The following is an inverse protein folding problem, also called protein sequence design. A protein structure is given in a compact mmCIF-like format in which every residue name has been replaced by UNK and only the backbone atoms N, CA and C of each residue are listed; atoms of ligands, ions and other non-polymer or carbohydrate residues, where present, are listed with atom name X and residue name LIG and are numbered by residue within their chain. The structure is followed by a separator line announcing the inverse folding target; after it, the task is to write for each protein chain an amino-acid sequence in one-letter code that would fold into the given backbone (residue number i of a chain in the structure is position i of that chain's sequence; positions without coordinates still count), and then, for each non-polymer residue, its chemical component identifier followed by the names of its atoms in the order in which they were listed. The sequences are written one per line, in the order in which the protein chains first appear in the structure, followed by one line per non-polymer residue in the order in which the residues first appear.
data_IF_168113332423
#
_entry.id   IF_168113332423
#
_cell.length_a   1.000
_cell.length_b   1.000
_cell.length_c   1.000
_cell.angle_alpha   90.00
_cell.angle_beta   90.00
_cell.angle_gamma   90.00
#
_symmetry.space_group_name_H-M   'P 1'
#
loop_
_entity.id
_entity.type
_entity.pdbx_description
1 polymer ?
#
# COMPACT_ATOMS: atom_id res chain seq x y z
N UNK A 1 21.88 7.01 34.19
CA UNK A 1 21.92 8.21 33.57
C UNK A 1 22.24 7.96 32.48
N UNK A 2 23.56 7.41 31.74
CA UNK A 2 23.65 6.67 30.33
C UNK A 2 22.99 5.75 30.09
N UNK A 3 22.46 4.79 30.62
CA UNK A 3 21.75 3.36 30.73
C UNK A 3 20.31 4.04 30.30
N UNK A 4 19.74 4.83 31.26
CA UNK A 4 18.52 5.21 30.98
C UNK A 4 18.40 5.97 29.65
N UNK A 5 19.32 6.83 29.30
CA UNK A 5 19.11 7.31 28.50
C UNK A 5 19.51 6.48 26.93
N UNK A 6 19.85 5.87 27.17
CA UNK A 6 20.18 4.38 25.76
C UNK A 6 18.73 3.58 26.06
N UNK A 7 18.23 3.45 27.20
CA UNK A 7 16.59 2.78 27.12
C UNK A 7 15.49 3.35 26.87
N UNK A 8 15.67 4.58 26.75
CA UNK A 8 14.76 5.98 26.41
C UNK A 8 15.03 6.40 24.71
N UNK A 9 16.21 5.83 24.24
CA UNK A 9 16.66 6.39 22.77
C UNK A 9 16.43 5.11 22.25
N UNK A 10 16.23 3.74 22.64
CA UNK A 10 16.20 2.46 22.43
C UNK A 10 14.95 2.38 22.17
N UNK A 11 13.90 3.13 23.02
CA UNK A 11 12.21 2.23 23.18
C UNK A 11 11.44 3.61 21.99
N UNK A 12 12.39 4.82 22.03
CA UNK A 12 11.88 5.63 20.69
C UNK A 12 12.55 5.24 19.39
N UNK A 13 13.41 4.62 19.46
CA UNK A 13 13.98 4.07 18.09
C UNK A 13 13.10 2.83 17.41
N UNK A 14 12.47 2.19 18.63
CA UNK A 14 11.29 0.93 18.55
C UNK A 14 9.96 1.27 17.97
N UNK A 15 9.63 2.68 18.71
CA UNK A 15 8.54 4.01 18.37
C UNK A 15 8.39 3.90 16.79
N UNK A 16 9.98 4.87 16.43
CA UNK A 16 10.06 5.37 15.10
C UNK A 16 9.52 4.07 13.99
N UNK A 17 10.81 2.75 14.05
CA UNK A 17 9.91 1.21 13.36
C UNK A 17 8.67 1.38 13.01
N UNK A 18 8.55 1.39 14.16
CA UNK A 18 6.44 0.69 13.72
C UNK A 18 5.71 1.99 13.30
N UNK A 19 5.81 3.28 13.46
CA UNK A 19 5.60 4.42 12.93
C UNK A 19 5.53 4.33 11.63
N UNK A 20 7.25 4.16 11.12
CA UNK A 20 7.71 4.44 9.58
C UNK A 20 6.77 3.41 8.92
N UNK A 21 7.30 1.83 9.13
CA UNK A 21 6.10 0.92 8.58
C UNK A 21 4.85 1.14 8.15
N UNK A 22 4.04 2.05 9.18
CA UNK A 22 3.00 2.87 8.80
C UNK A 22 2.96 3.36 7.85
N UNK A 23 3.70 4.70 7.83
CA UNK A 23 4.26 5.31 6.58
C UNK A 23 3.96 4.57 5.42
N UNK A 24 4.89 3.41 5.03
CA UNK A 24 5.02 3.16 4.48
C UNK A 24 4.44 2.63 3.58
N UNK A 25 3.57 1.45 4.28
CA UNK A 25 1.72 0.59 3.87
C UNK A 25 1.09 1.66 3.51
N UNK A 26 1.19 2.69 3.80
CA UNK A 26 -0.40 3.68 3.59
C UNK A 26 0.05 4.43 2.01
N UNK A 27 1.88 4.72 2.24
CA UNK A 27 1.99 5.21 0.50
C UNK A 27 1.93 3.84 -0.06
N UNK A 28 2.55 2.99 -0.13
CA UNK A 28 1.51 1.51 -1.17
C UNK A 28 0.61 1.85 -1.23
N UNK A 29 -0.48 1.64 -0.41
CA UNK A 29 -1.96 1.82 -1.36
C UNK A 29 -2.03 2.70 -1.78
N UNK A 30 -1.61 4.49 -1.93
CA UNK A 30 -1.99 4.97 -2.61
C UNK A 30 -1.41 5.06 -3.97
N UNK A 31 -0.27 4.33 -4.22
CA UNK A 31 0.55 3.99 -5.28
C UNK A 31 -0.37 2.34 -5.50
N UNK A 32 -0.95 1.85 -5.14
CA UNK A 32 -1.66 0.55 -5.86
C UNK A 32 -2.93 1.36 -6.42
N UNK A 33 -3.72 1.71 -5.53
CA UNK A 33 -4.77 2.82 -6.19
C UNK A 33 -4.81 3.23 -7.28
N UNK A 34 -3.65 4.27 -7.62
CA UNK A 34 -3.45 5.32 -8.51
C UNK A 34 -3.03 4.35 -9.93
N UNK A 35 -2.25 2.68 -9.69
CA UNK A 35 -1.99 1.90 -10.67
C UNK A 35 -3.42 0.81 -10.73
N UNK A 36 -4.27 0.80 -9.93
CA UNK A 36 -5.85 0.31 -10.28
C UNK A 36 -6.14 1.34 -11.18
N UNK A 37 -6.57 2.69 -11.18
CA UNK A 37 -7.47 3.47 -11.58
C UNK A 37 -6.48 3.79 -13.37
N UNK A 38 -5.45 3.46 -13.22
CA UNK A 38 -4.05 3.48 -14.60
C UNK A 38 -4.28 2.82 -15.25
N UNK A 39 -4.45 1.11 -14.82
CA UNK A 39 -4.91 -0.06 -15.78
C UNK A 39 -6.65 0.17 -16.00
N UNK A 40 -7.33 0.57 -15.02
CA UNK A 40 -8.69 0.53 -16.20
C UNK A 40 -8.96 1.74 -16.65
N UNK A 41 -8.21 2.72 -16.68
CA UNK A 41 -8.32 3.81 -17.57
C UNK A 41 -7.51 3.25 -18.85
N UNK A 42 -6.60 2.53 -18.91
CA UNK A 42 -6.11 2.11 -19.90
C UNK A 42 -6.98 1.31 -20.71
N UNK A 43 -8.00 0.19 -20.19
CA UNK A 43 -8.36 -0.90 -20.78
C UNK A 43 -9.57 -0.24 -21.74
N UNK A 44 -9.99 0.97 -21.37
CA UNK A 44 -10.85 1.84 -22.43
C UNK A 44 -10.33 2.04 -23.56
N UNK A 45 -9.07 2.44 -24.21
CA UNK A 45 -8.36 2.61 -24.68
C UNK A 45 -9.03 1.57 -26.02
N UNK A 46 -8.80 2.12 -27.50
CA UNK A 46 -9.15 1.09 -28.49
C UNK A 46 -8.04 0.36 -28.58
N UNK A 47 -8.16 -0.74 -27.82
CA UNK A 47 -7.18 -1.89 -27.68
C UNK A 47 -7.48 -3.21 -28.27
N UNK A 48 -6.72 -4.43 -28.70
CA UNK A 48 -7.18 -5.51 -29.19
C UNK A 48 -8.10 -6.24 -28.01
N UNK A 49 -8.86 -7.35 -28.23
CA UNK A 49 -9.65 -7.46 -27.18
C UNK A 49 -9.14 -8.20 -25.98
N UNK A 50 -7.63 -8.75 -25.74
CA UNK A 50 -7.05 -9.68 -25.42
C UNK A 50 -6.41 -8.70 -24.59
N UNK A 51 -5.82 -7.66 -25.13
CA UNK A 51 -5.01 -6.80 -24.00
C UNK A 51 -6.24 -5.79 -23.10
N UNK A 52 -7.41 -5.93 -23.66
CA UNK A 52 -8.38 -5.21 -22.34
C UNK A 52 -8.67 -5.77 -21.52
N UNK A 53 -8.65 -7.62 -21.68
CA UNK A 53 -9.12 -8.58 -20.72
C UNK A 53 -8.14 -8.57 -19.48
N UNK A 54 -6.73 -8.27 -20.36
CA UNK A 54 -5.83 -8.90 -19.31
C UNK A 54 -5.57 -7.24 -18.63
N UNK A 55 -5.31 -6.19 -18.96
CA UNK A 55 -5.58 -5.08 -18.09
C UNK A 55 -6.40 -4.98 -17.21
N UNK A 56 -7.91 -5.57 -17.84
CA UNK A 56 -9.29 -5.59 -16.82
C UNK A 56 -8.95 -6.34 -15.56
N UNK A 57 -8.19 -7.86 -15.72
CA UNK A 57 -7.95 -8.59 -14.90
C UNK A 57 -6.71 -8.35 -14.16
N UNK A 58 -5.73 -7.23 -14.50
CA UNK A 58 -4.35 -7.22 -13.68
C UNK A 58 -5.01 -5.60 -12.93
N UNK A 59 -6.17 -4.98 -13.25
CA UNK A 59 -6.34 -4.20 -12.38
C UNK A 59 -7.37 -4.74 -11.21
N UNK A 60 -8.31 -5.95 -11.54
CA UNK A 60 -9.45 -6.61 -10.44
C UNK A 60 -8.40 -6.95 -9.49
N UNK A 61 -7.23 -8.08 -9.62
CA UNK A 61 -6.30 -8.13 -8.81
C UNK A 61 -5.80 -7.55 -7.77
N UNK A 62 -5.17 -5.92 -9.00
CA UNK A 62 -4.40 -5.21 -7.48
C UNK A 62 -5.26 -4.72 -6.98
N UNK A 63 -6.37 -4.12 -7.40
CA UNK A 63 -7.72 -3.79 -6.44
C UNK A 63 -7.99 -4.59 -5.38
N UNK A 64 -7.98 -6.12 -5.37
CA UNK A 64 -8.05 -7.14 -4.52
C UNK A 64 -7.28 -7.31 -3.23
N UNK A 65 -5.57 -7.01 -3.92
CA UNK A 65 -4.64 -6.73 -3.34
C UNK A 65 -4.67 -5.81 -2.17
N UNK A 66 -5.15 -4.16 -2.42
CA UNK A 66 -5.65 -3.55 -2.14
C UNK A 66 -6.88 -3.26 -1.07
N UNK A 67 -7.81 -4.08 -1.18
CA UNK A 67 -8.55 -4.37 -0.29
C UNK A 67 -8.35 -5.22 1.01
N UNK A 68 -7.52 -6.43 0.38
CA UNK A 68 -6.66 -7.32 1.24
C UNK A 68 -5.57 -6.26 2.26
N UNK A 69 -5.00 -5.91 2.07
CA UNK A 69 -4.04 -4.72 2.77
C UNK A 69 -5.15 -3.72 3.51
N UNK A 70 -5.81 -2.92 3.21
CA UNK A 70 -6.99 -2.36 4.13
C UNK A 70 -7.71 -3.06 4.87
N UNK A 71 -8.20 -4.56 4.84
CA UNK A 71 -8.64 -5.08 5.77
C UNK A 71 -7.85 -5.96 7.07
N UNK A 72 -6.59 -6.31 6.85
CA UNK A 72 -5.47 -6.82 7.57
C UNK A 72 -4.38 -6.00 7.76
N UNK A 73 -4.72 -4.17 8.64
CA UNK A 73 -3.90 -2.97 8.69
C UNK A 73 -5.18 -2.19 9.26
N UNK A 74 -6.15 -2.73 10.18
CA UNK A 74 -7.75 -2.02 10.55
C UNK A 74 -7.00 -0.52 11.03
N UNK A 75 -7.37 0.80 10.24
CA UNK A 75 -7.52 1.82 10.69
C UNK A 75 -7.80 1.92 12.81
N UNK A 76 -7.07 2.06 13.26
CA UNK A 76 -7.03 2.46 14.47
C UNK A 76 -7.33 3.97 14.35
N UNK A 77 -8.12 4.56 14.10
CA UNK A 77 -8.67 6.40 14.62
C UNK A 77 -7.85 6.65 16.07
#
# INVERSE_FOLDING_TARGET
EAQELTERADAKFQEALTNNQRGDNYSLLTVLFALVLFLTAMSQRDLAPWARKFLLIGATALGAVGVVILTTFPIRI
#
